data_IF_635284643661
#
_entry.id   IF_635284643661
#
_cell.length_a   1.000
_cell.length_b   1.000
_cell.length_c   1.000
_cell.angle_alpha   90.00
_cell.angle_beta   90.00
_cell.angle_gamma   90.00
#
_symmetry.space_group_name_H-M   'P 1'
#
loop_
_entity.id
_entity.type
_entity.pdbx_description
1 polymer ?
#
# COMPACT_ATOMS: atom_id res chain seq x y z
N UNK A 1 21.23 -7.41 -46.63
CA UNK A 1 20.33 -6.03 -46.51
C UNK A 1 19.98 -6.27 -44.60
N UNK A 2 20.80 -5.42 -44.29
CA UNK A 2 20.15 -5.33 -42.77
C UNK A 2 19.72 -3.93 -42.41
N UNK A 3 18.42 -4.41 -42.21
CA UNK A 3 17.52 -2.88 -41.69
C UNK A 3 17.85 -2.40 -39.96
N UNK A 4 18.64 -1.20 -39.84
CA UNK A 4 18.55 -0.78 -38.73
C UNK A 4 17.46 -0.04 -38.37
N UNK A 5 16.66 -0.91 -37.00
CA UNK A 5 16.05 -0.02 -36.62
C UNK A 5 16.70 1.41 -35.88
N UNK A 6 16.04 2.12 -36.46
CA UNK A 6 16.16 3.79 -35.71
C UNK A 6 15.27 3.88 -34.59
N UNK A 7 15.21 3.73 -33.36
CA UNK A 7 14.72 3.78 -32.01
C UNK A 7 14.35 4.98 -32.45
N UNK A 8 12.85 5.27 -32.53
CA UNK A 8 12.20 6.70 -32.60
C UNK A 8 12.29 7.05 -30.80
N UNK A 9 12.90 8.40 -30.95
CA UNK A 9 12.82 9.58 -29.95
C UNK A 9 11.82 9.51 -29.58
N UNK A 10 11.76 8.50 -28.35
CA UNK A 10 10.27 9.04 -27.61
C UNK A 10 10.46 10.29 -26.93
N UNK A 11 9.03 11.38 -27.46
CA UNK A 11 9.08 12.35 -27.17
C UNK A 11 8.86 12.23 -25.43
N UNK A 12 9.58 13.34 -24.55
CA UNK A 12 10.13 13.24 -23.06
C UNK A 12 8.06 13.23 -22.91
N UNK A 13 7.60 12.60 -22.17
CA UNK A 13 5.91 12.43 -21.62
C UNK A 13 6.59 13.57 -20.54
N UNK A 14 6.36 14.92 -20.50
CA UNK A 14 5.62 16.16 -19.52
C UNK A 14 4.60 15.46 -18.53
N UNK A 15 4.89 16.13 -17.46
CA UNK A 15 3.86 16.17 -16.41
C UNK A 15 2.48 16.95 -16.97
N UNK A 16 2.37 17.56 -17.56
CA UNK A 16 1.31 18.10 -18.23
C UNK A 16 0.29 17.01 -19.09
N UNK A 17 2.05 16.46 -19.98
CA UNK A 17 0.66 15.19 -20.92
C UNK A 17 0.05 14.11 -19.40
N UNK A 18 0.54 14.05 -18.78
CA UNK A 18 0.30 12.89 -17.78
C UNK A 18 -0.92 13.08 -17.18
N UNK A 19 -0.92 14.16 -16.57
CA UNK A 19 -2.03 14.72 -15.69
C UNK A 19 -3.67 14.92 -17.02
N UNK A 20 -3.19 15.67 -18.21
CA UNK A 20 -4.22 15.74 -19.07
C UNK A 20 -5.13 14.28 -19.64
N UNK A 21 -3.74 13.48 -19.79
CA UNK A 21 -4.21 11.43 -19.61
C UNK A 21 -5.31 11.12 -18.72
N UNK A 22 -4.54 11.36 -17.48
CA UNK A 22 -5.32 11.14 -16.18
C UNK A 22 -6.62 11.58 -16.30
N UNK A 23 -6.61 12.81 -16.49
CA UNK A 23 -8.33 13.49 -16.50
C UNK A 23 -9.21 12.83 -17.63
N UNK A 24 -8.34 12.12 -18.92
CA UNK A 24 -9.21 12.09 -19.58
C UNK A 24 -9.39 10.44 -19.49
N UNK A 25 -8.61 9.60 -18.85
CA UNK A 25 -9.44 8.10 -18.38
C UNK A 25 -10.11 8.64 -17.17
N UNK A 26 -10.12 9.24 -15.99
CA UNK A 26 -11.13 9.32 -15.34
C UNK A 26 -12.60 10.06 -15.39
N UNK A 27 -12.81 10.77 -16.84
CA UNK A 27 -14.01 11.14 -17.41
C UNK A 27 -14.64 10.36 -18.46
N UNK A 28 -14.25 9.12 -18.77
CA UNK A 28 -14.49 8.18 -19.64
C UNK A 28 -15.20 6.82 -18.89
N UNK A 29 -14.98 6.49 -18.55
CA UNK A 29 -14.99 5.23 -17.47
C UNK A 29 -15.63 5.54 -15.98
N UNK A 30 -16.88 5.72 -15.47
CA UNK A 30 -17.44 5.81 -14.44
C UNK A 30 -17.17 4.33 -13.59
N UNK A 31 -16.81 3.35 -14.49
CA UNK A 31 -16.16 2.02 -13.62
C UNK A 31 -14.81 2.39 -12.78
N UNK A 32 -14.29 2.79 -14.00
CA UNK A 32 -12.98 3.55 -13.07
C UNK A 32 -13.02 4.03 -11.38
N UNK A 33 -13.51 5.20 -11.47
CA UNK A 33 -14.16 5.89 -10.17
C UNK A 33 -13.78 5.41 -8.89
N UNK A 34 -13.99 3.75 -8.85
CA UNK A 34 -13.94 2.82 -7.77
C UNK A 34 -12.31 2.14 -8.00
N UNK A 35 -11.75 1.94 -8.92
CA UNK A 35 -10.62 1.23 -9.15
C UNK A 35 -9.01 2.14 -8.48
N UNK A 36 -9.30 1.93 -7.50
CA UNK A 36 -7.95 2.67 -7.22
C UNK A 36 -6.64 2.16 -7.59
N UNK A 37 -6.25 2.95 -8.11
CA UNK A 37 -4.59 3.05 -8.91
C UNK A 37 -3.47 2.59 -7.53
N UNK A 38 -2.62 1.57 -8.57
CA UNK A 38 -1.52 0.31 -7.53
C UNK A 38 -0.35 0.62 -8.13
N UNK A 39 0.68 1.09 -7.62
CA UNK A 39 2.02 0.63 -7.87
C UNK A 39 2.08 -0.63 -7.80
N UNK A 40 3.27 -1.28 -8.60
CA UNK A 40 3.57 -2.99 -8.25
C UNK A 40 5.11 -2.32 -7.91
N UNK A 41 5.93 -2.19 -7.37
CA UNK A 41 7.48 -2.80 -6.76
C UNK A 41 8.10 -4.11 -6.42
N UNK A 42 8.81 -4.77 -7.29
CA UNK A 42 9.35 -6.11 -6.52
C UNK A 42 8.20 -7.05 -6.25
N UNK A 43 7.15 -7.06 -6.70
CA UNK A 43 6.05 -7.73 -6.55
C UNK A 43 5.09 -7.17 -5.31
N UNK A 44 5.35 -6.34 -4.88
CA UNK A 44 4.54 -5.73 -4.15
C UNK A 44 3.50 -4.31 -4.41
N UNK A 45 2.44 -4.44 -3.87
CA UNK A 45 1.23 -3.45 -4.64
C UNK A 45 0.89 -2.38 -3.46
N UNK A 46 1.39 -1.14 -4.13
CA UNK A 46 1.04 -0.07 -3.12
C UNK A 46 -0.28 0.75 -4.10
N UNK A 47 -1.00 1.44 -2.70
CA UNK A 47 -2.24 1.86 -3.02
C UNK A 47 -1.82 3.85 -3.35
N UNK A 48 -2.06 3.89 -4.76
CA UNK A 48 -1.63 5.44 -5.04
C UNK A 48 -3.12 6.04 -4.64
N UNK A 49 -2.37 7.10 -3.94
CA UNK A 49 -3.56 8.07 -3.38
C UNK A 49 -2.95 9.75 -3.82
N UNK A 50 -3.80 10.89 -4.00
CA UNK A 50 -4.06 12.26 -4.04
C UNK A 50 -2.63 12.48 -2.72
N UNK A 51 -2.96 11.45 -1.76
CA UNK A 51 -1.92 12.33 -0.39
C UNK A 51 -0.27 11.85 -0.58
N UNK A 52 -0.69 10.30 -0.86
CA UNK A 52 0.93 10.11 -1.24
C UNK A 52 1.55 10.17 -2.86
N UNK A 53 0.93 10.59 -3.49
CA UNK A 53 1.39 10.91 -4.90
C UNK A 53 1.62 12.26 -4.83
N UNK A 54 2.85 12.86 -4.93
CA UNK A 54 3.40 14.00 -5.78
C UNK A 54 4.23 14.16 -7.22
N UNK A 55 4.08 15.40 -7.15
CA UNK A 55 4.93 16.22 -8.67
C UNK A 55 5.56 17.40 -7.98
N UNK A 56 7.32 17.18 -8.07
CA UNK A 56 8.08 18.12 -7.48
C UNK A 56 7.90 19.41 -8.83
N UNK A 57 8.30 20.36 -8.49
CA UNK A 57 8.72 21.68 -9.46
C UNK A 57 9.41 21.33 -10.56
N UNK A 58 10.52 20.44 -10.35
CA UNK A 58 11.24 20.07 -10.96
C UNK A 58 11.03 18.93 -11.87
N UNK A 59 10.21 18.05 -11.80
CA UNK A 59 9.05 17.14 -13.08
C UNK A 59 9.41 15.45 -11.95
N UNK A 60 10.26 15.56 -10.79
CA UNK A 60 10.05 14.39 -10.47
C UNK A 60 8.87 13.72 -10.17
N UNK A 61 8.68 12.59 -9.71
CA UNK A 61 7.25 12.05 -9.45
C UNK A 61 7.66 11.25 -7.91
N UNK A 62 7.21 11.99 -6.65
CA UNK A 62 7.27 11.50 -5.69
C UNK A 62 6.45 10.52 -4.89
N UNK A 63 6.89 9.19 -4.62
CA UNK A 63 5.89 8.80 -3.75
C UNK A 63 6.20 8.10 -2.12
N UNK A 64 5.36 8.41 -1.59
CA UNK A 64 5.21 8.39 -0.40
C UNK A 64 4.80 6.74 0.19
N UNK A 65 5.44 5.72 0.17
CA UNK A 65 5.27 4.57 0.36
C UNK A 65 4.92 4.31 1.67
N UNK A 66 3.69 3.92 2.36
CA UNK A 66 3.75 3.95 3.84
C UNK A 66 3.38 2.27 3.59
N UNK A 67 4.61 2.08 4.23
CA UNK A 67 4.88 0.05 4.90
C UNK A 67 4.15 0.67 6.33
N UNK A 68 3.14 -0.33 6.49
CA UNK A 68 2.05 -0.39 7.58
C UNK A 68 3.31 -1.17 8.96
N UNK A 69 3.45 -0.35 9.69
CA UNK A 69 4.75 -1.43 10.99
C UNK A 69 3.72 -2.18 11.87
N UNK A 70 3.45 -3.27 11.74
CA UNK A 70 2.97 -3.84 12.63
C UNK A 70 3.10 -3.61 14.23
N UNK A 71 4.38 -3.37 14.38
CA UNK A 71 4.87 -2.99 16.02
C UNK A 71 3.59 -1.44 16.66
N UNK A 72 3.86 -0.53 15.59
CA UNK A 72 3.06 0.74 15.83
C UNK A 72 1.71 0.22 15.54
N UNK A 73 1.20 -0.33 15.01
CA UNK A 73 -0.04 -0.84 15.13
C UNK A 73 -0.73 -1.42 16.15
N UNK A 74 -0.44 -2.56 16.50
CA UNK A 74 0.12 -3.47 17.92
C UNK A 74 0.24 -2.26 19.06
N UNK A 75 1.05 -1.16 19.26
CA UNK A 75 1.02 -0.36 20.07
C UNK A 75 -0.38 0.32 20.04
N UNK A 76 -0.61 1.40 19.09
CA UNK A 76 -1.61 2.01 18.95
C UNK A 76 -3.13 1.26 19.38
N UNK A 77 -3.21 -0.09 19.21
CA UNK A 77 -4.33 -1.25 19.74
C UNK A 77 -4.41 -1.08 21.07
N UNK A 78 -3.33 -1.38 21.78
CA UNK A 78 -3.24 -1.56 23.17
C UNK A 78 -3.25 -0.53 24.27
N UNK A 79 -3.12 0.68 23.43
CA UNK A 79 -3.06 2.39 23.42
C UNK A 79 -4.77 2.45 23.71
N UNK A 80 -5.31 2.21 22.52
CA UNK A 80 -6.94 2.26 22.18
C UNK A 80 -7.63 1.75 22.92
N UNK A 81 -7.20 0.27 23.19
CA UNK A 81 -8.33 -0.62 24.11
C UNK A 81 -7.27 -0.71 25.36
N UNK A 82 -7.10 0.29 26.23
CA UNK A 82 -7.44 -0.27 27.66
C UNK A 82 -8.17 -1.41 28.30
N UNK A 83 -7.94 -2.48 27.60
CA UNK A 83 -8.93 -3.82 28.70
C UNK A 83 -7.71 -4.09 29.61
N UNK A 84 -8.22 -4.95 30.89
CA UNK A 84 -7.23 -5.22 31.90
C UNK A 84 -5.90 -5.77 31.80
N UNK A 85 -5.32 -6.32 30.86
CA UNK A 85 -3.99 -6.07 30.69
C UNK A 85 -3.51 -6.06 28.84
N UNK A 86 -3.37 -4.54 28.30
CA UNK A 86 -2.69 -4.21 27.22
C UNK A 86 -1.53 -4.81 27.50
N UNK A 87 -0.85 -4.87 28.47
CA UNK A 87 0.58 -5.50 28.62
C UNK A 87 1.14 -7.11 28.11
N UNK A 88 -0.25 -7.56 28.29
CA UNK A 88 -0.60 -8.88 27.96
C UNK A 88 -0.53 -9.60 26.36
N UNK A 89 -1.24 -8.56 25.72
CA UNK A 89 -1.79 -8.23 24.65
C UNK A 89 0.21 -8.09 23.60
N UNK A 90 0.27 -6.77 24.24
CA UNK A 90 1.64 -6.68 23.62
C UNK A 90 2.98 -7.76 24.09
N UNK A 91 2.94 -8.38 25.22
CA UNK A 91 3.23 -9.83 25.55
C UNK A 91 3.07 -10.96 24.38
N UNK A 92 2.22 -11.03 24.19
CA UNK A 92 1.27 -12.25 23.24
C UNK A 92 2.30 -11.85 21.72
N UNK A 93 2.35 -10.59 21.37
CA UNK A 93 2.28 -9.94 20.52
C UNK A 93 4.06 -10.21 20.38
N UNK A 94 4.71 -9.45 21.13
CA UNK A 94 5.95 -9.37 20.71
C UNK A 94 6.77 -11.05 20.67
N UNK A 95 5.74 -12.33 20.72
CA UNK A 95 6.25 -13.36 21.61
C UNK A 95 5.53 -14.11 20.28
N UNK A 96 5.03 -13.54 19.01
CA UNK A 96 4.58 -13.90 17.45
C UNK A 96 3.70 -15.20 18.23
N UNK A 97 2.82 -14.97 19.47
CA UNK A 97 1.29 -15.95 19.80
C UNK A 97 0.13 -15.16 19.06
N UNK A 98 0.62 -14.94 17.62
CA UNK A 98 -0.77 -14.10 16.83
C UNK A 98 -2.09 -14.85 17.02
N UNK A 99 -2.04 -16.48 17.43
CA UNK A 99 -2.92 -17.42 17.23
C UNK A 99 -3.90 -16.57 18.69
N UNK A 100 -2.61 -16.89 19.86
CA UNK A 100 -4.01 -16.61 20.56
C UNK A 100 -4.59 -14.92 20.90
N UNK A 101 -3.99 -14.64 20.12
CA UNK A 101 -4.07 -12.52 19.61
C UNK A 101 -5.79 -12.97 18.95
N UNK A 102 -5.81 -13.37 18.30
CA UNK A 102 -6.88 -13.70 17.55
C UNK A 102 -7.60 -14.56 18.21
N UNK A 103 -7.75 -15.34 19.14
CA UNK A 103 -8.84 -16.16 20.30
C UNK A 103 -9.15 -15.13 21.49
N UNK A 104 -8.37 -14.55 21.89
CA UNK A 104 -8.45 -13.55 23.07
C UNK A 104 -9.24 -12.28 22.68
N UNK A 105 -8.83 -11.64 21.77
CA UNK A 105 -8.99 -10.41 21.50
C UNK A 105 -9.81 -9.88 20.44
N UNK A 106 -10.93 -9.85 20.38
CA UNK A 106 -11.81 -9.69 19.35
C UNK A 106 -11.55 -7.83 18.41
N UNK A 107 -11.99 -7.94 17.12
CA UNK A 107 -11.62 -6.79 16.72
C UNK A 107 -10.10 -5.97 16.34
N UNK A 108 -9.21 -6.60 16.52
CA UNK A 108 -8.12 -6.03 15.94
C UNK A 108 -7.63 -6.01 14.79
N UNK A 109 -7.16 -4.67 14.48
CA UNK A 109 -6.75 -4.64 13.22
C UNK A 109 -5.95 -5.65 12.79
N UNK A 110 -6.30 -5.33 11.12
CA UNK A 110 -4.88 -6.73 10.35
C UNK A 110 -3.34 -5.74 9.97
N UNK A 111 -3.83 -4.38 9.95
CA UNK A 111 -2.16 -4.20 10.89
C UNK A 111 -1.11 -4.33 11.34
N UNK A 112 -2.27 -5.00 12.34
CA UNK A 112 -1.01 -5.68 13.65
C UNK A 112 -0.27 -6.77 13.25
N UNK A 113 -0.81 -7.35 12.27
CA UNK A 113 -0.34 -8.68 11.98
C UNK A 113 0.68 -8.71 10.69
N UNK A 114 0.57 -7.72 9.73
CA UNK A 114 1.12 -7.57 8.46
C UNK A 114 2.47 -7.02 8.57
N UNK A 115 2.67 -7.74 7.99
CA UNK A 115 4.31 -8.51 7.93
C UNK A 115 5.36 -8.26 9.10
N UNK A 116 4.48 -9.05 10.33
CA UNK A 116 4.56 -9.22 11.48
C UNK A 116 4.70 -11.08 11.76
N UNK A 117 3.29 -11.60 11.11
CA UNK A 117 3.29 -12.69 11.42
C UNK A 117 3.26 -13.14 9.65
N UNK A 118 4.28 -14.23 9.54
CA UNK A 118 4.19 -15.06 8.37
C UNK A 118 3.47 -15.88 7.84
N UNK A 119 2.17 -16.31 8.38
CA UNK A 119 1.00 -17.30 7.83
C UNK A 119 0.06 -16.01 7.50
N UNK A 120 0.20 -15.04 8.04
CA UNK A 120 -0.94 -13.64 7.70
C UNK A 120 -0.28 -13.27 6.26
N UNK A 121 -1.32 -13.95 5.50
CA UNK A 121 -1.89 -14.08 4.17
C UNK A 121 -2.24 -12.66 3.91
N UNK A 122 -1.48 -11.66 2.98
CA UNK A 122 -2.63 -10.60 2.41
C UNK A 122 -3.07 -11.28 1.38
N UNK A 123 -4.37 -11.47 1.57
CA UNK A 123 -5.29 -12.27 0.17
C UNK A 123 -4.66 -11.89 -1.42
N UNK A 124 -3.26 -12.80 -1.73
CA UNK A 124 -3.28 -12.70 -3.14
C UNK A 124 -4.04 -13.28 -3.81
N UNK A 125 -4.81 -12.77 -5.03
CA UNK A 125 -6.20 -12.37 -5.22
C UNK A 125 -5.21 -13.92 -6.38
N UNK A 126 -5.68 -14.96 -6.44
CA UNK A 126 -5.49 -16.46 -7.27
C UNK A 126 -6.87 -16.16 -7.85
N UNK A 127 -6.30 -15.27 -8.67
CA UNK A 127 -7.41 -15.71 -10.03
C UNK A 127 -6.47 -15.73 -11.40
#
# INVERSE_FOLDING_TARGET
MSRSYVSKNALPVTARMLRGRLNTIIRQDEALTHQQLRLSLDGMSYPVTNANLQISDDGVIELEIYQPNAAVAAIAYALANPCESPLDFLRCWNSGDFEAIRQEWDDVPEEVFLGADPLHKVMEDRS
#
